data_IF_453610370975
#
_entry.id   IF_453610370975
#
_cell.length_a   1.000
_cell.length_b   1.000
_cell.length_c   1.000
_cell.angle_alpha   90.00
_cell.angle_beta   90.00
_cell.angle_gamma   90.00
#
_symmetry.space_group_name_H-M   'P 1'
#
loop_
_entity.id
_entity.type
_entity.pdbx_description
1 polymer ?
#
# COMPACT_ATOMS: atom_id res chain seq x y z
N UNK A 1 -5.02 8.73 2.60
CA UNK A 1 -5.39 7.79 3.62
C UNK A 1 -5.91 8.42 5.44
N UNK A 2 -5.98 9.26 5.62
CA UNK A 2 -6.38 9.72 6.60
C UNK A 2 -6.00 9.70 8.13
N UNK A 3 -4.70 9.09 7.54
CA UNK A 3 -3.60 9.29 9.06
C UNK A 3 -3.12 10.61 9.52
N UNK A 4 -3.02 10.93 10.65
CA UNK A 4 -2.27 12.53 11.38
C UNK A 4 -1.26 12.33 11.74
N UNK A 5 -0.62 12.71 12.43
CA UNK A 5 1.10 12.57 12.61
C UNK A 5 0.67 12.96 13.96
N UNK A 6 1.04 11.58 14.62
CA UNK A 6 1.92 11.53 16.17
C UNK A 6 2.98 12.34 16.70
N UNK A 7 3.91 12.73 16.19
CA UNK A 7 5.19 13.59 16.15
C UNK A 7 5.49 14.34 15.28
N UNK A 8 6.14 15.22 15.59
CA UNK A 8 6.97 16.43 14.53
C UNK A 8 7.89 17.20 14.82
N UNK A 9 8.89 16.91 13.55
CA UNK A 9 10.51 17.95 14.20
C UNK A 9 10.60 18.89 12.88
N UNK A 10 11.35 19.75 12.62
CA UNK A 10 11.90 20.25 11.31
C UNK A 10 12.09 19.58 10.93
N UNK A 11 12.05 19.41 9.75
CA UNK A 11 11.79 18.41 8.73
C UNK A 11 11.06 17.18 7.96
N UNK A 12 10.31 16.94 9.81
CA UNK A 12 9.58 15.65 9.06
C UNK A 12 8.38 14.94 10.27
N UNK A 13 7.36 14.45 9.42
CA UNK A 13 6.75 13.92 10.50
C UNK A 13 6.59 12.47 10.71
N UNK A 14 5.85 12.15 11.48
CA UNK A 14 6.16 10.41 12.55
C UNK A 14 4.46 10.37 12.26
N UNK A 15 4.01 9.26 11.77
CA UNK A 15 3.29 8.90 11.98
C UNK A 15 3.07 7.25 12.65
N UNK A 16 1.89 7.08 13.10
CA UNK A 16 1.63 5.79 13.40
C UNK A 16 0.81 4.88 13.23
N UNK A 17 1.06 3.36 12.28
CA UNK A 17 -0.12 3.15 11.98
C UNK A 17 -0.15 1.14 12.03
N UNK A 18 -0.81 0.28 12.53
CA UNK A 18 -1.28 -0.85 12.97
C UNK A 18 -0.03 -1.52 13.95
N UNK A 19 0.64 -0.54 15.04
CA UNK A 19 1.66 -0.88 16.22
C UNK A 19 2.97 -0.68 15.12
N UNK A 20 3.06 -0.37 13.52
CA UNK A 20 4.31 0.49 13.58
C UNK A 20 4.74 1.75 13.16
N UNK A 21 6.05 2.09 13.11
CA UNK A 21 5.98 3.70 12.98
C UNK A 21 6.59 3.82 11.23
N UNK A 22 6.26 5.15 11.03
CA UNK A 22 6.87 5.36 9.29
C UNK A 22 6.99 6.99 9.34
N UNK A 23 7.83 7.29 9.16
CA UNK A 23 8.49 9.02 8.66
C UNK A 23 7.46 9.49 6.94
N UNK A 24 7.72 10.79 7.29
CA UNK A 24 7.26 11.42 6.07
C UNK A 24 8.25 12.80 6.09
N UNK A 25 9.16 13.03 5.10
CA UNK A 25 10.57 13.74 5.17
C UNK A 25 10.31 14.79 3.69
N UNK A 26 10.65 16.33 3.63
CA UNK A 26 11.22 16.52 2.80
C UNK A 26 12.60 16.17 1.79
N UNK A 27 12.00 15.26 0.78
CA UNK A 27 13.18 14.43 -0.35
C UNK A 27 13.42 15.97 -1.04
N UNK A 28 14.79 14.97 -1.29
CA UNK A 28 16.00 15.42 -2.01
C UNK A 28 15.61 15.24 -3.48
N UNK A 29 15.34 14.27 -3.76
CA UNK A 29 14.86 13.29 -4.51
C UNK A 29 13.57 13.56 -5.02
N UNK A 30 13.12 12.35 -6.17
CA UNK A 30 11.88 12.31 -6.62
C UNK A 30 11.42 10.59 -6.69
N UNK A 31 10.91 9.66 -6.25
CA UNK A 31 10.42 8.61 -6.47
C UNK A 31 10.00 8.10 -7.98
N UNK A 32 10.64 7.06 -8.88
CA UNK A 32 9.94 6.94 -10.63
C UNK A 32 8.57 5.90 -10.44
N UNK A 33 8.19 5.33 -8.87
CA UNK A 33 6.94 5.35 -8.78
C UNK A 33 6.75 3.76 -9.48
N UNK A 34 8.31 3.10 -10.06
CA UNK A 34 8.08 1.69 -10.67
C UNK A 34 8.58 0.92 -9.60
N UNK A 35 8.15 0.82 -8.20
CA UNK A 35 8.59 -0.31 -7.13
C UNK A 35 7.64 0.33 -5.48
N UNK A 36 7.65 -0.70 -5.07
CA UNK A 36 6.82 -0.12 -3.50
C UNK A 36 7.62 0.55 -3.34
N UNK A 37 7.46 1.27 -1.94
CA UNK A 37 7.60 2.24 -1.25
C UNK A 37 7.92 1.88 0.19
N UNK A 38 6.48 1.49 0.52
CA UNK A 38 5.62 1.09 1.73
C UNK A 38 4.33 -0.09 1.22
N UNK A 39 3.39 -1.04 2.22
CA UNK A 39 2.14 -1.12 2.19
C UNK A 39 1.81 -1.35 3.52
N UNK A 40 0.79 -1.90 3.50
CA UNK A 40 0.05 -2.12 4.87
C UNK A 40 -0.65 -3.24 4.65
N UNK A 41 -0.91 -4.23 5.71
CA UNK A 41 -1.35 -5.61 5.68
C UNK A 41 -2.69 -4.52 6.41
N UNK A 42 -3.98 -5.08 5.68
CA UNK A 42 -5.09 -4.72 5.82
C UNK A 42 -6.16 -6.31 6.32
N UNK A 43 -7.26 -6.22 6.75
CA UNK A 43 -7.98 -7.55 7.06
C UNK A 43 -9.03 -7.67 5.88
N UNK A 44 -9.24 -6.61 5.21
CA UNK A 44 -10.72 -6.96 3.91
C UNK A 44 -10.19 -5.72 2.57
N UNK A 45 -9.24 -6.37 1.91
CA UNK A 45 -8.35 -5.26 0.88
C UNK A 45 -9.81 -4.70 -0.03
N UNK A 46 -11.21 -4.95 -0.58
CA UNK A 46 -12.11 -5.06 -1.06
C UNK A 46 -12.76 -4.18 -0.62
N UNK A 47 -12.92 -3.75 0.73
CA UNK A 47 -13.27 -2.44 1.61
C UNK A 47 -12.64 -0.97 1.56
N UNK A 48 -11.23 -1.56 1.66
CA UNK A 48 -10.17 -0.40 1.73
C UNK A 48 -10.33 -0.04 0.15
N UNK A 49 -10.13 -0.87 -0.72
CA UNK A 49 -9.80 -0.13 -2.08
C UNK A 49 -11.37 0.61 -2.78
N UNK A 50 -12.69 0.23 -1.85
CA UNK A 50 -13.50 1.01 -2.17
C UNK A 50 -13.98 2.35 -1.57
N UNK A 51 -13.30 2.16 -0.02
CA UNK A 51 -13.35 3.31 0.43
C UNK A 51 -12.66 4.54 0.13
N UNK A 52 -11.08 4.05 -0.45
CA UNK A 52 -10.14 4.56 -0.97
C UNK A 52 -10.37 5.17 -2.49
N UNK A 53 -11.23 4.87 -3.20
CA UNK A 53 -11.61 4.71 -4.10
C UNK A 53 -12.51 6.00 -4.14
N UNK A 54 -13.65 5.88 -3.24
CA UNK A 54 -14.58 7.24 -2.68
C UNK A 54 -13.82 8.27 -2.51
N UNK A 55 -12.63 8.28 -1.58
CA UNK A 55 -12.05 9.48 -1.66
C UNK A 55 -10.82 10.03 -3.00
N UNK A 56 -11.21 9.05 -4.25
CA UNK A 56 -10.46 9.93 -5.02
C UNK A 56 -9.28 9.02 -5.45
N UNK A 57 -8.89 7.92 -4.72
CA UNK A 57 -7.31 7.73 -4.95
C UNK A 57 -7.71 6.04 -6.39
N UNK A 58 -6.68 6.14 -7.15
CA UNK A 58 -7.22 5.83 -8.48
C UNK A 58 -5.78 4.46 -8.19
N UNK A 59 -6.59 3.07 -8.56
CA UNK A 59 -5.58 1.95 -8.38
C UNK A 59 -4.50 1.86 -9.47
N UNK A 60 -3.83 1.04 -9.31
CA UNK A 60 -3.28 0.55 -10.45
C UNK A 60 -4.15 -1.21 -11.17
N UNK A 61 -4.15 -0.62 -12.25
CA UNK A 61 -4.76 -1.34 -13.42
C UNK A 61 -3.65 -2.75 -14.05
N UNK A 62 -3.32 -3.91 -13.96
CA UNK A 62 -1.98 -4.28 -14.71
C UNK A 62 -2.51 -5.48 -15.66
N UNK A 63 -2.23 -5.67 -16.28
CA UNK A 63 -2.30 -6.96 -17.44
C UNK A 63 -0.83 -7.68 -18.09
N UNK A 64 -0.05 -8.23 -17.46
CA UNK A 64 1.05 -8.79 -17.28
C UNK A 64 1.24 -10.10 -17.63
N UNK A 65 1.95 -10.91 -18.53
CA UNK A 65 1.69 -12.38 -18.50
C UNK A 65 2.36 -13.19 -16.77
N UNK A 66 1.58 -13.76 -16.55
CA UNK A 66 1.71 -14.51 -15.16
C UNK A 66 1.23 -13.30 -13.82
N UNK A 67 0.82 -11.81 -14.05
CA UNK A 67 0.25 -11.34 -13.35
C UNK A 67 -0.90 -10.17 -13.43
N UNK A 68 -1.75 -10.17 -13.05
CA UNK A 68 -3.28 -9.27 -13.36
C UNK A 68 -3.82 -9.11 -12.10
N UNK A 69 -4.60 -7.68 -12.44
CA UNK A 69 -5.42 -6.97 -11.60
C UNK A 69 -6.74 -6.96 -12.02
N UNK A 70 -7.73 -7.45 -11.25
CA UNK A 70 -9.19 -7.15 -11.10
C UNK A 70 -9.87 -6.87 -10.55
N UNK A 71 -10.36 -5.12 -10.99
CA UNK A 71 -11.11 -4.23 -10.42
C UNK A 71 -9.93 -3.32 -9.49
N UNK A 72 -8.41 -3.26 -9.58
CA UNK A 72 -7.51 -3.21 -9.14
C UNK A 72 -6.52 -3.97 -7.94
N UNK A 73 -7.36 -5.48 -7.52
CA UNK A 73 -6.77 -6.36 -7.09
C UNK A 73 -6.11 -7.51 -7.76
N UNK A 74 -4.94 -8.01 -7.51
CA UNK A 74 -4.29 -9.11 -7.37
C UNK A 74 -4.55 -9.94 -6.48
N UNK A 75 -4.52 -11.70 -7.29
CA UNK A 75 -4.50 -12.51 -6.46
C UNK A 75 -3.29 -13.30 -6.85
N UNK A 76 -2.22 -13.11 -5.25
CA UNK A 76 -0.46 -13.74 -5.55
C UNK A 76 -0.97 -14.86 -4.26
N UNK A 77 -0.57 -16.15 -5.19
CA UNK A 77 0.02 -17.88 -4.77
C UNK A 77 1.36 -17.37 -3.68
N UNK A 78 1.13 -17.80 -2.81
CA UNK A 78 2.61 -17.60 -1.97
C UNK A 78 2.42 -16.85 -0.93
N UNK A 79 3.37 -17.46 -0.06
CA UNK A 79 3.70 -16.28 1.27
C UNK A 79 4.72 -16.68 1.89
N UNK A 80 5.15 -15.53 2.52
CA UNK A 80 6.76 -16.04 3.21
C UNK A 80 6.45 -17.45 4.05
N UNK A 81 7.50 -18.39 4.37
CA UNK A 81 6.80 -19.69 5.42
C UNK A 81 6.40 -19.41 6.68
N UNK A 82 7.30 -18.22 7.16
CA UNK A 82 7.02 -17.62 8.76
C UNK A 82 5.84 -17.02 9.13
N UNK A 83 4.91 -16.25 8.05
CA UNK A 83 4.13 -15.72 8.01
C UNK A 83 2.23 -16.55 8.53
N UNK A 84 2.93 -18.14 7.59
CA UNK A 84 1.81 -19.08 7.77
C UNK A 84 0.31 -18.48 7.07
N UNK A 85 0.74 -18.02 5.82
CA UNK A 85 -0.58 -17.91 4.74
C UNK A 85 0.31 -18.43 3.56
N UNK A 86 -1.30 -18.70 2.67
CA UNK A 86 -0.73 -19.05 1.52
C UNK A 86 -0.82 -18.34 -0.02
N UNK A 87 -1.10 -17.04 0.60
CA UNK A 87 -1.11 -16.24 -0.55
C UNK A 87 -1.54 -14.70 0.06
N UNK A 88 -1.95 -14.22 -0.80
CA UNK A 88 -2.28 -12.78 -0.07
C UNK A 88 -3.29 -12.01 -1.36
N UNK A 89 -4.39 -11.14 -1.64
CA UNK A 89 -4.47 -10.13 -2.01
C UNK A 89 -3.89 -9.35 -2.54
N UNK A 90 -3.85 -8.16 -3.26
CA UNK A 90 -2.91 -7.31 -3.02
C UNK A 90 -3.40 -6.16 -4.44
N UNK A 91 -2.98 -4.88 -3.91
CA UNK A 91 -3.83 -3.79 -4.42
C UNK A 91 -2.44 -2.46 -4.73
N UNK A 92 -2.16 -1.81 -5.63
CA UNK A 92 -1.18 -0.44 -5.56
C UNK A 92 -1.87 0.14 -6.07
N UNK A 93 -1.48 1.59 -5.62
CA UNK A 93 -1.76 3.18 -5.99
C UNK A 93 -0.51 4.03 -5.54
N UNK A 94 -0.50 5.17 -6.57
CA UNK A 94 -0.17 6.02 -6.39
C UNK A 94 -0.44 6.91 -5.11
N UNK A 95 0.93 7.64 -4.52
CA UNK A 95 0.64 8.89 -3.73
C UNK A 95 0.40 10.30 -4.60
N UNK A 96 0.26 11.42 -3.79
CA UNK A 96 0.78 13.07 -3.99
C UNK A 96 2.09 13.38 -4.87
N UNK A 97 3.40 12.50 -4.43
CA UNK A 97 4.76 12.34 -4.45
C UNK A 97 5.24 11.76 -5.54
N UNK A 98 4.14 10.34 -6.40
CA UNK A 98 4.61 9.24 -6.61
C UNK A 98 4.97 8.26 -6.37
N UNK A 99 4.71 8.08 -5.42
CA UNK A 99 5.10 6.99 -4.47
C UNK A 99 4.16 5.60 -4.83
N UNK A 100 4.81 4.41 -5.52
CA UNK A 100 3.83 3.46 -5.22
C UNK A 100 3.71 2.49 -3.74
N UNK A 101 2.59 3.17 -3.43
CA UNK A 101 2.15 2.02 -1.95
C UNK A 101 0.85 1.09 -2.58
N UNK A 102 1.56 0.11 -1.02
CA UNK A 102 0.89 -1.09 -1.84
C UNK A 102 -0.01 -1.80 -0.37
N UNK A 103 -1.64 -2.62 -0.44
CA UNK A 103 -1.87 -2.67 0.56
C UNK A 103 -2.00 -4.14 0.37
N UNK A 104 -2.35 -5.28 1.10
CA UNK A 104 -2.23 -6.13 1.26
C UNK A 104 -3.41 -7.65 2.07
N UNK A 105 -4.14 -8.06 1.70
CA UNK A 105 -5.05 -9.03 2.49
C UNK A 105 -4.82 -10.43 2.82
N UNK A 106 -3.80 -11.05 3.61
CA UNK A 106 -3.28 -12.46 3.35
C UNK A 106 -4.76 -13.60 3.80
N UNK A 107 -4.61 -14.19 3.07
CA UNK A 107 -5.32 -15.69 3.49
C UNK A 107 -4.68 -16.89 3.87
N UNK A 108 -4.93 -17.69 4.67
CA UNK A 108 -5.05 -19.08 4.90
C UNK A 108 -4.75 -20.26 3.79
#
# INVERSE_FOLDING_TARGET
MGLEPVDERPGGLLYRCGGTEFAVYRSTGASPGTFTQMGWQVEDVEAVVTELRRRGVRFEEVDVPGFHTTDGIADIEGHYPTKGFRGERAAWFHDSEGNLLGIGEPYA
#
